data_IF_491321401007
#
_entry.id   IF_491321401007
#
_cell.length_a   1.000
_cell.length_b   1.000
_cell.length_c   1.000
_cell.angle_alpha   90.00
_cell.angle_beta   90.00
_cell.angle_gamma   90.00
#
_symmetry.space_group_name_H-M   'P 1'
#
loop_
_entity.id
_entity.type
_entity.pdbx_description
1 polymer ?
#
# COMPACT_ATOMS: atom_id res chain seq x y z
N UNK A 1 -19.73 -11.58 27.99
CA UNK A 1 -18.90 -11.01 27.04
C UNK A 1 -18.30 -9.92 27.36
N UNK A 2 -16.73 -10.10 27.27
CA UNK A 2 -15.74 -9.31 28.05
C UNK A 2 -15.56 -7.94 27.53
N UNK A 3 -16.22 -7.10 28.65
CA UNK A 3 -15.85 -5.28 27.74
C UNK A 3 -14.72 -5.20 27.62
N UNK A 4 -13.17 -5.91 28.22
CA UNK A 4 -12.13 -5.56 28.15
C UNK A 4 -11.87 -5.62 26.51
N UNK A 5 -12.34 -6.61 25.34
CA UNK A 5 -12.02 -6.96 24.35
C UNK A 5 -12.78 -5.88 23.35
N UNK A 6 -13.41 -4.99 23.89
CA UNK A 6 -14.13 -4.40 22.71
C UNK A 6 -13.47 -2.61 22.99
N UNK A 7 -12.86 -2.16 23.97
CA UNK A 7 -11.92 -1.08 24.31
C UNK A 7 -10.46 -1.63 23.90
N UNK A 8 -10.36 -2.72 23.63
CA UNK A 8 -8.98 -3.04 23.27
C UNK A 8 -8.65 -2.48 21.28
N UNK A 9 -10.09 -3.48 21.00
CA UNK A 9 -10.46 -3.57 19.89
C UNK A 9 -10.29 -1.89 18.98
N UNK A 10 -11.21 -1.19 19.68
CA UNK A 10 -11.42 0.31 19.87
C UNK A 10 -10.02 1.04 19.54
N UNK A 11 -9.34 0.29 20.25
CA UNK A 11 -7.20 1.23 20.51
C UNK A 11 -6.79 0.83 19.55
N UNK A 12 -6.59 -0.78 18.73
CA UNK A 12 -6.23 -0.78 17.78
C UNK A 12 -6.59 0.00 16.36
N UNK A 13 -7.89 -0.01 15.98
CA UNK A 13 -8.54 0.49 15.06
C UNK A 13 -8.12 1.78 15.13
N UNK A 14 -7.85 2.87 16.28
CA UNK A 14 -7.30 4.15 16.34
C UNK A 14 -5.79 4.17 16.15
N UNK A 15 -5.05 3.57 16.33
CA UNK A 15 -3.72 2.99 16.01
C UNK A 15 -3.48 2.87 14.32
N UNK A 16 -4.66 2.14 13.78
CA UNK A 16 -4.86 1.66 12.42
C UNK A 16 -4.72 2.73 11.58
N UNK A 17 -6.20 3.67 11.97
CA UNK A 17 -6.77 4.96 11.59
C UNK A 17 -5.64 5.64 11.50
N UNK A 18 -4.69 6.28 12.65
CA UNK A 18 -3.29 6.41 12.68
C UNK A 18 -2.90 6.75 11.49
N UNK A 19 -1.89 5.13 11.44
CA UNK A 19 -1.01 4.83 10.49
C UNK A 19 -1.23 5.13 9.22
N UNK A 20 -2.65 5.03 8.33
CA UNK A 20 -3.45 4.68 7.42
C UNK A 20 -3.17 6.60 7.23
N UNK A 21 -4.17 7.28 8.03
CA UNK A 21 -4.39 8.36 7.85
C UNK A 21 -2.82 9.51 7.55
N UNK A 22 -1.66 8.69 8.10
CA UNK A 22 -0.77 9.85 7.88
C UNK A 22 0.59 9.13 6.94
N UNK A 23 0.38 7.97 6.43
CA UNK A 23 0.80 7.10 4.97
C UNK A 23 1.83 6.36 5.87
N UNK A 24 1.81 6.20 7.14
CA UNK A 24 3.46 5.42 7.31
C UNK A 24 3.54 4.17 6.84
N UNK A 25 4.56 3.79 6.13
CA UNK A 25 4.73 2.41 5.72
C UNK A 25 6.11 1.45 6.36
N UNK A 26 5.69 0.55 5.76
CA UNK A 26 6.59 -0.23 6.48
C UNK A 26 8.30 0.36 6.09
N UNK A 27 8.89 -0.14 7.46
CA UNK A 27 10.55 0.33 8.18
C UNK A 27 10.28 1.93 8.54
N UNK A 28 9.20 2.90 8.35
CA UNK A 28 8.57 4.12 9.10
C UNK A 28 8.76 3.90 10.78
N UNK A 29 9.33 5.15 11.29
CA UNK A 29 8.79 5.36 12.94
C UNK A 29 7.28 6.12 13.07
N UNK A 30 6.69 5.25 14.02
CA UNK A 30 5.83 5.77 14.42
C UNK A 30 6.13 6.97 15.11
N UNK A 31 5.48 8.32 14.78
CA UNK A 31 5.78 9.91 15.10
C UNK A 31 5.15 10.17 16.14
N UNK A 32 6.12 10.12 17.64
CA UNK A 32 5.00 10.36 18.95
C UNK A 32 4.61 11.49 19.07
N UNK A 33 5.08 12.31 18.89
CA UNK A 33 4.40 13.81 19.08
C UNK A 33 3.01 13.92 18.22
N UNK A 34 2.95 13.31 16.68
CA UNK A 34 1.69 13.90 16.45
C UNK A 34 0.43 12.76 16.67
N UNK A 35 1.19 11.50 16.99
CA UNK A 35 0.08 10.50 17.82
C UNK A 35 -0.64 10.51 18.64
N UNK A 36 0.64 11.74 20.07
CA UNK A 36 0.22 12.12 21.27
C UNK A 36 -1.14 13.08 21.11
N UNK A 37 -0.97 13.86 19.75
CA UNK A 37 -1.38 15.21 19.76
C UNK A 37 -2.81 14.54 18.87
N UNK A 38 -3.00 13.38 18.12
CA UNK A 38 -4.05 12.66 17.28
C UNK A 38 -4.78 12.00 18.85
N UNK A 39 -4.42 11.62 19.77
CA UNK A 39 -5.15 10.78 20.28
C UNK A 39 -5.56 11.53 21.54
N UNK A 40 -5.33 12.91 21.94
CA UNK A 40 -5.58 13.98 22.91
C UNK A 40 -6.87 14.52 22.43
N UNK A 41 -6.84 14.83 21.13
CA UNK A 41 -7.53 15.28 20.08
C UNK A 41 -8.61 14.57 19.88
N UNK A 42 -8.85 13.31 19.92
CA UNK A 42 -9.72 12.29 19.20
C UNK A 42 -10.84 11.85 20.21
N UNK A 43 -11.60 13.00 21.20
CA UNK A 43 -12.05 12.37 22.47
C UNK A 43 -12.75 10.65 22.68
N UNK A 44 -11.39 10.02 22.65
CA UNK A 44 -11.59 8.52 23.22
C UNK A 44 -12.22 8.80 24.39
N UNK A 45 -13.11 7.41 24.85
CA UNK A 45 -13.69 7.20 26.05
C UNK A 45 -12.27 6.94 26.89
N UNK A 46 -12.30 7.32 27.96
CA UNK A 46 -11.44 7.24 28.62
C UNK A 46 -10.71 5.55 28.88
N UNK A 47 -11.88 4.40 28.61
CA UNK A 47 -11.25 3.05 28.71
C UNK A 47 -10.44 2.93 27.68
N UNK A 48 -10.60 3.37 26.31
CA UNK A 48 -10.09 2.93 25.34
C UNK A 48 -8.61 3.91 25.41
N UNK A 49 -8.57 4.95 25.89
CA UNK A 49 -7.30 5.81 26.02
C UNK A 49 -6.43 5.14 26.93
N UNK A 50 -7.07 4.57 27.89
CA UNK A 50 -6.18 3.25 28.57
C UNK A 50 -5.35 2.31 28.80
N UNK A 51 -6.24 1.89 26.80
CA UNK A 51 -6.16 0.55 26.26
C UNK A 51 -4.90 0.81 25.47
N UNK A 52 -4.78 1.96 24.61
CA UNK A 52 -3.73 2.37 24.23
C UNK A 52 -2.17 1.85 23.90
N UNK A 53 -1.75 1.97 25.23
CA UNK A 53 -0.30 1.91 25.46
C UNK A 53 -0.10 0.01 25.21
N UNK A 54 -1.32 -0.70 26.22
CA UNK A 54 -1.35 -2.05 26.05
C UNK A 54 -1.31 -2.40 25.02
N UNK A 55 -2.38 -2.06 24.41
CA UNK A 55 -2.54 -2.45 22.67
C UNK A 55 -1.15 -1.95 21.70
N UNK A 56 -0.57 -0.91 22.18
CA UNK A 56 0.73 -1.02 21.01
C UNK A 56 1.95 -2.05 21.65
N UNK A 57 1.98 -2.05 22.81
CA UNK A 57 2.71 -2.95 23.37
C UNK A 57 2.48 -4.76 23.25
N UNK A 58 1.10 -4.90 23.11
CA UNK A 58 0.68 -6.56 22.14
C UNK A 58 1.05 -6.55 20.65
N UNK A 59 0.78 -5.35 20.15
CA UNK A 59 1.55 -4.71 18.47
C UNK A 59 2.36 -5.19 18.50
N UNK A 60 3.56 -4.46 19.11
CA UNK A 60 5.41 -5.23 19.40
C UNK A 60 5.33 -6.86 19.60
N UNK A 61 4.56 -7.12 20.29
CA UNK A 61 4.69 -8.46 20.45
C UNK A 61 4.20 -9.44 19.42
N UNK A 62 3.42 -9.21 18.90
CA UNK A 62 2.50 -9.75 17.79
C UNK A 62 3.22 -9.37 16.66
N UNK A 63 4.84 -8.55 16.64
CA UNK A 63 5.38 -8.72 15.54
C UNK A 63 4.96 -7.22 14.78
N UNK A 64 3.87 -6.49 14.65
CA UNK A 64 3.26 -5.49 13.47
C UNK A 64 4.40 -3.92 13.62
N UNK A 65 4.48 -4.07 14.71
CA UNK A 65 5.59 -3.32 15.14
C UNK A 65 7.04 -4.00 15.81
N UNK A 66 8.76 -3.37 15.21
CA UNK A 66 9.29 -3.78 16.43
C UNK A 66 10.01 -2.37 17.22
N UNK A 67 10.29 -2.84 18.19
CA UNK A 67 10.75 -1.87 19.30
C UNK A 67 12.16 -1.53 18.83
N UNK A 68 13.03 -0.39 18.81
CA UNK A 68 13.98 -0.09 18.72
C UNK A 68 14.50 1.30 19.06
N UNK A 69 15.59 1.35 19.94
CA UNK A 69 15.99 2.51 20.34
C UNK A 69 14.82 3.88 21.20
N UNK A 70 13.79 3.02 21.18
CA UNK A 70 12.51 3.70 22.12
C UNK A 70 11.83 4.54 20.76
N UNK A 71 11.65 3.74 19.70
CA UNK A 71 10.74 4.03 18.50
C UNK A 71 9.78 2.66 18.47
N UNK A 72 8.73 3.00 17.94
CA UNK A 72 8.12 1.86 17.20
C UNK A 72 8.38 1.79 15.90
N UNK A 73 8.86 0.76 15.16
CA UNK A 73 9.61 0.59 13.71
C UNK A 73 7.96 -0.03 12.62
N UNK A 74 7.48 0.49 11.79
CA UNK A 74 5.85 -0.53 11.53
C UNK A 74 7.05 -1.83 10.62
N UNK A 75 6.66 -2.67 11.25
CA UNK A 75 6.89 -4.21 10.17
C UNK A 75 6.35 -4.14 9.20
N UNK A 76 7.03 -5.23 8.42
CA UNK A 76 6.03 -5.68 7.44
C UNK A 76 5.05 -6.25 7.35
N UNK A 77 4.76 -7.51 8.38
CA UNK A 77 3.82 -8.16 8.94
C UNK A 77 2.73 -6.64 9.29
N UNK A 78 3.15 -5.70 9.56
CA UNK A 78 2.67 -4.57 10.00
C UNK A 78 1.49 -3.88 9.02
N UNK A 79 2.59 -3.50 7.94
CA UNK A 79 2.06 -2.58 6.84
C UNK A 79 1.07 -3.61 6.22
N UNK A 80 1.12 -4.87 5.78
CA UNK A 80 0.26 -5.68 5.37
C UNK A 80 -1.46 -6.19 6.35
N UNK A 81 -1.28 -5.43 7.46
CA UNK A 81 -2.47 -5.58 8.31
C UNK A 81 -2.84 -4.43 8.21
N UNK A 82 -2.15 -2.59 7.76
CA UNK A 82 -2.73 -1.54 7.28
C UNK A 82 -3.48 -1.78 6.23
N UNK A 83 -2.26 -2.16 5.38
CA UNK A 83 -2.85 -1.84 3.43
C UNK A 83 -3.60 -3.07 3.25
N UNK A 84 -3.32 -4.31 4.00
CA UNK A 84 -3.66 -5.89 3.54
C UNK A 84 -2.65 -6.07 2.49
N UNK A 85 -2.83 -7.23 2.34
CA UNK A 85 -1.77 -8.68 1.68
C UNK A 85 -2.19 -8.82 0.29
N UNK A 86 -1.46 -8.88 -0.79
CA UNK A 86 -1.78 -9.29 -1.69
C UNK A 86 -2.45 -10.27 -1.92
N UNK A 87 -3.61 -9.87 -2.80
CA UNK A 87 -4.62 -11.14 -3.08
C UNK A 87 -4.20 -11.86 -4.11
N UNK A 88 -3.82 -11.11 -5.22
CA UNK A 88 -2.88 -12.27 -6.18
C UNK A 88 -1.59 -12.58 -6.32
N UNK A 89 -1.22 -13.35 -4.99
CA UNK A 89 0.43 -13.79 -4.86
C UNK A 89 1.39 -12.85 -4.55
N UNK A 90 1.39 -11.67 -5.44
CA UNK A 90 2.66 -10.71 -5.03
C UNK A 90 2.23 -9.11 -5.36
N UNK A 91 2.03 -7.63 -4.65
CA UNK A 91 1.72 -6.39 -5.02
C UNK A 91 2.48 -6.68 -6.55
N UNK A 92 3.40 -6.78 -7.24
CA UNK A 92 3.91 -6.89 -8.13
C UNK A 92 2.71 -6.95 -9.47
N UNK A 93 2.48 -8.74 -9.31
CA UNK A 93 1.38 -9.06 -10.04
C UNK A 93 0.14 -8.51 -9.92
N UNK A 94 -0.47 -7.67 -8.53
CA UNK A 94 -1.27 -6.80 -9.42
C UNK A 94 -0.96 -5.82 -9.73
N UNK A 95 -0.46 -4.86 -9.54
CA UNK A 95 0.93 -4.13 -10.38
C UNK A 95 0.77 -4.26 -11.90
N UNK A 96 1.00 -5.48 -12.00
CA UNK A 96 1.22 -5.89 -13.83
C UNK A 96 -0.28 -6.28 -14.15
N UNK A 97 -1.74 -6.65 -13.31
CA UNK A 97 -2.71 -6.41 -14.05
C UNK A 97 -3.61 -5.04 -13.88
N UNK A 98 -2.89 -4.19 -13.16
CA UNK A 98 -3.33 -2.86 -13.04
C UNK A 98 -3.10 -2.51 -14.14
N UNK A 99 -1.83 -1.90 -14.87
CA UNK A 99 -1.32 -1.85 -16.32
C UNK A 99 -1.73 -2.30 -17.47
N UNK A 100 -2.21 -3.69 -17.48
CA UNK A 100 -2.95 -4.56 -18.69
C UNK A 100 -4.04 -3.70 -18.20
N UNK A 101 -4.77 -4.00 -17.70
CA UNK A 101 -6.14 -3.41 -17.63
C UNK A 101 -6.41 -1.81 -17.86
N UNK A 102 -5.08 -0.83 -17.42
CA UNK A 102 -5.01 0.40 -18.53
C UNK A 102 -5.50 0.10 -19.71
N UNK A 103 -4.13 -0.63 -20.32
CA UNK A 103 -4.03 -0.64 -21.73
C UNK A 103 -5.40 -1.17 -21.95
N UNK A 104 -6.23 -1.85 -21.85
CA UNK A 104 -7.26 -2.41 -22.47
C UNK A 104 -8.41 -1.44 -21.97
N UNK A 105 -8.55 -0.91 -21.30
CA UNK A 105 -9.31 0.62 -20.75
C UNK A 105 -9.04 1.59 -22.34
N UNK A 106 -7.95 1.46 -22.07
CA UNK A 106 -7.76 2.64 -23.49
C UNK A 106 -7.65 2.08 -24.91
N UNK A 107 -7.89 1.08 -25.29
CA UNK A 107 -7.76 0.02 -26.03
C UNK A 107 -6.66 0.47 -27.27
N UNK A 108 -5.56 0.01 -26.39
CA UNK A 108 -4.17 0.13 -27.61
C UNK A 108 -3.69 -0.67 -27.97
N UNK A 109 -3.41 -0.27 -29.09
CA UNK A 109 -3.01 -1.64 -30.23
C UNK A 109 -1.37 -1.79 -30.36
N UNK A 110 -0.88 -3.10 -31.30
CA UNK A 110 0.65 -2.34 -31.27
C UNK A 110 1.31 -1.63 -31.65
N UNK A 111 2.42 -1.27 -31.36
CA UNK A 111 3.01 0.05 -31.66
C UNK A 111 2.31 1.38 -30.98
N UNK A 112 1.33 1.29 -30.29
CA UNK A 112 0.86 2.48 -29.80
C UNK A 112 1.64 2.58 -28.33
N UNK A 113 1.84 4.04 -28.08
CA UNK A 113 2.59 4.26 -27.10
C UNK A 113 1.70 4.42 -25.46
N UNK A 114 2.54 3.77 -24.42
CA UNK A 114 2.00 3.72 -23.36
C UNK A 114 2.15 5.09 -22.61
N UNK A 115 0.98 5.77 -22.63
CA UNK A 115 0.74 7.38 -22.01
C UNK A 115 1.04 7.38 -20.75
N UNK A 116 2.29 7.60 -20.03
CA UNK A 116 2.80 8.16 -18.84
C UNK A 116 1.53 8.67 -17.82
N UNK A 117 1.39 9.89 -18.45
CA UNK A 117 0.32 11.36 -18.04
C UNK A 117 -0.84 10.21 -17.98
N UNK A 118 -1.39 10.29 -18.85
CA UNK A 118 -2.94 9.52 -18.84
C UNK A 118 -3.11 7.95 -17.54
N UNK A 119 -1.82 7.27 -17.83
CA UNK A 119 -1.78 6.17 -16.47
C UNK A 119 -1.41 7.21 -15.10
N UNK A 120 -0.49 8.28 -14.98
CA UNK A 120 -0.48 8.55 -13.22
C UNK A 120 -1.80 9.22 -13.07
N UNK A 121 -2.66 9.76 -14.13
CA UNK A 121 -4.12 9.87 -13.87
C UNK A 121 -5.17 9.10 -13.10
N UNK A 122 -5.04 7.98 -14.00
CA UNK A 122 -5.85 6.48 -13.80
C UNK A 122 -5.10 5.88 -12.19
N UNK A 123 -4.15 5.57 -12.35
CA UNK A 123 -3.37 5.71 -10.55
C UNK A 123 -4.03 6.60 -9.64
N UNK A 124 -3.87 7.76 -9.28
CA UNK A 124 -4.38 8.47 -8.72
C UNK A 124 -5.62 8.93 -8.21
N UNK A 125 -6.57 7.97 -9.16
CA UNK A 125 -8.45 8.02 -9.11
C UNK A 125 -8.73 6.46 -8.60
N UNK A 126 -7.51 5.25 -9.05
CA UNK A 126 -7.44 4.17 -8.61
C UNK A 126 -7.73 3.36 -7.08
N UNK A 127 -7.11 4.64 -6.09
CA UNK A 127 -7.09 4.26 -4.45
C UNK A 127 -6.48 3.35 -4.60
N UNK A 128 -5.15 2.98 -4.79
CA UNK A 128 -4.27 1.56 -4.98
C UNK A 128 -3.78 1.82 -3.76
N UNK A 129 -3.69 -0.21 -3.18
CA UNK A 129 -3.06 -0.36 -2.66
C UNK A 129 -1.33 0.13 -2.55
N UNK A 130 -1.03 1.21 -1.34
CA UNK A 130 0.34 1.74 -1.43
C UNK A 130 1.05 0.60 -1.95
N UNK A 131 1.11 -0.38 -1.56
CA UNK A 131 2.47 -1.37 -2.05
C UNK A 131 2.02 -2.13 -3.19
N UNK A 132 0.91 -1.84 -3.71
CA UNK A 132 0.70 -2.09 -5.41
C UNK A 132 1.00 -0.94 -6.29
N UNK A 133 0.77 0.12 -5.78
CA UNK A 133 1.65 1.93 -6.13
C UNK A 133 3.08 1.83 -6.34
N UNK A 134 3.94 1.27 -5.50
CA UNK A 134 5.34 1.27 -5.12
C UNK A 134 5.79 0.35 -6.06
N UNK A 135 4.80 -0.87 -6.36
CA UNK A 135 5.48 -1.98 -7.30
C UNK A 135 4.80 -1.63 -8.67
N UNK A 136 4.48 -0.51 -9.33
CA UNK A 136 3.99 -0.36 -10.39
C UNK A 136 5.30 0.15 -11.61
N UNK A 137 6.20 0.56 -11.07
CA UNK A 137 7.71 0.74 -12.11
C UNK A 137 7.82 -0.58 -12.10
N UNK A 138 8.24 -1.42 -10.69
CA UNK A 138 8.95 -2.59 -11.25
C UNK A 138 8.03 -3.73 -12.34
N UNK A 139 6.82 -3.72 -11.62
CA UNK A 139 5.62 -3.87 -12.81
C UNK A 139 5.69 -3.74 -14.27
N UNK A 140 5.89 -2.43 -14.96
CA UNK A 140 6.51 -2.43 -16.19
C UNK A 140 8.14 -2.87 -16.56
N UNK A 141 8.99 -2.54 -15.73
CA UNK A 141 10.13 -3.09 -16.42
C UNK A 141 10.23 -4.17 -16.27
N UNK A 142 9.23 -5.49 -15.96
CA UNK A 142 9.28 -7.04 -15.62
C UNK A 142 8.47 -6.94 -17.32
N UNK A 143 7.62 -6.37 -17.44
CA UNK A 143 6.44 -6.69 -18.45
C UNK A 143 7.28 -6.34 -19.85
N UNK A 144 8.10 -5.31 -19.70
CA UNK A 144 9.30 -4.75 -20.62
C UNK A 144 10.68 -6.30 -20.70
N UNK A 145 10.90 -6.64 -19.73
CA UNK A 145 11.83 -7.81 -19.88
C UNK A 145 11.09 -8.87 -20.38
N UNK A 146 9.55 -8.99 -20.14
CA UNK A 146 8.82 -10.21 -21.04
C UNK A 146 8.85 -9.56 -22.14
N UNK A 147 9.49 -8.86 -23.00
CA UNK A 147 8.65 -8.24 -24.54
C UNK A 147 7.12 -8.07 -24.45
N UNK A 148 6.49 -8.01 -23.38
CA UNK A 148 5.25 -7.63 -23.74
C UNK A 148 5.25 -5.82 -23.93
N UNK A 149 5.80 -5.25 -23.26
CA UNK A 149 6.09 -3.92 -23.56
C UNK A 149 7.58 -3.40 -24.27
N UNK A 150 7.75 -2.41 -25.14
CA UNK A 150 9.49 -2.37 -25.47
C UNK A 150 9.59 -0.69 -25.63
N UNK A 151 11.08 0.04 -24.39
CA UNK A 151 11.59 0.72 -24.07
C UNK A 151 12.24 1.40 -25.62
N UNK A 152 11.48 2.14 -26.20
CA UNK A 152 12.59 2.77 -27.29
C UNK A 152 13.78 3.79 -26.75
N UNK A 153 14.42 4.06 -28.07
CA UNK A 153 15.76 5.14 -27.78
C UNK A 153 15.22 6.25 -27.46
N UNK A 154 14.04 6.36 -27.62
CA UNK A 154 13.52 8.13 -27.32
C UNK A 154 12.21 8.12 -25.91
N UNK A 155 12.55 7.13 -24.84
CA UNK A 155 12.41 6.94 -24.30
C UNK A 155 10.61 6.94 -23.70
N UNK A 156 10.35 6.30 -24.93
CA UNK A 156 8.96 5.88 -25.35
C UNK A 156 8.44 4.11 -25.03
N UNK A 157 7.56 4.32 -24.22
CA UNK A 157 7.32 2.73 -23.78
C UNK A 157 6.03 2.31 -24.72
N UNK A 158 6.16 1.55 -25.88
CA UNK A 158 5.39 1.00 -26.53
C UNK A 158 4.77 -0.54 -26.81
N UNK A 159 3.82 -0.39 -27.03
CA UNK A 159 2.67 -1.94 -26.68
C UNK A 159 3.58 -2.95 -27.59
N UNK A 160 3.66 -4.25 -27.29
CA UNK A 160 4.53 -5.22 -28.53
C UNK A 160 3.06 -5.74 -29.45
N UNK A 161 3.60 -6.44 -30.25
CA UNK A 161 2.80 -7.73 -30.68
C UNK A 161 2.39 -8.57 -29.57
N UNK A 162 3.54 -9.32 -29.56
CA UNK A 162 3.54 -10.36 -27.76
C UNK A 162 2.29 -9.97 -26.82
N UNK A 163 2.47 -8.54 -26.37
CA UNK A 163 2.07 -7.65 -24.92
C UNK A 163 0.31 -7.35 -26.03
N UNK A 164 0.14 -7.68 -26.62
CA UNK A 164 -1.44 -7.19 -27.60
C UNK A 164 -1.80 -8.81 -27.23
N UNK A 165 -1.03 -9.62 -28.20
CA UNK A 165 -1.51 -11.10 -27.90
C UNK A 165 -2.22 -11.73 -26.31
N UNK A 166 -1.28 -11.47 -25.26
CA UNK A 166 -1.51 -11.84 -24.26
C UNK A 166 -2.90 -11.10 -23.49
N UNK A 167 -2.89 -9.69 -24.18
CA UNK A 167 -4.22 -8.79 -23.76
C UNK A 167 -5.42 -9.09 -24.09
N UNK A 168 -5.82 -9.14 -25.60
CA UNK A 168 -6.92 -9.67 -26.23
C UNK A 168 -6.56 -11.33 -26.98
#
# INVERSE_FOLDING_TARGET
MNSSSVYEKEAKKFILDFLKNTGIRQGSTLPIPPFVYKRSAARLSPKVDDCIDIVLDKLVTDGFFTYKNGSYILSEIGDHEVYGKPVGGSYENEAKEFIITFVRNKNLRTGDAFFGRAFAVDVALANLNPNVSDKLNDAMNSLIESNYFELTDDDRILLTQSGYDLIY
#
